data_IF_685613317853
#
_entry.id   IF_685613317853
#
_cell.length_a   1.000
_cell.length_b   1.000
_cell.length_c   1.000
_cell.angle_alpha   90.00
_cell.angle_beta   90.00
_cell.angle_gamma   90.00
#
_symmetry.space_group_name_H-M   'P 1'
#
loop_
_entity.id
_entity.type
_entity.pdbx_description
1 polymer ?
#
# COMPACT_ATOMS: atom_id res chain seq x y z
N UNK A 1 52.25 13.61 -17.13
CA UNK A 1 52.64 13.50 -19.02
C UNK A 1 51.50 12.25 -19.43
N UNK A 2 50.21 13.07 -19.19
CA UNK A 2 49.36 13.48 -20.85
C UNK A 2 48.93 12.94 -21.69
N UNK A 3 47.56 12.49 -21.78
CA UNK A 3 46.32 13.60 -22.41
C UNK A 3 45.84 12.87 -23.70
N UNK A 4 44.65 13.14 -23.78
CA UNK A 4 43.97 13.44 -25.53
C UNK A 4 43.92 11.93 -26.42
N UNK A 5 42.57 11.77 -26.21
CA UNK A 5 41.62 11.66 -27.57
C UNK A 5 42.16 11.98 -28.80
N UNK A 6 41.75 10.79 -29.34
CA UNK A 6 40.99 11.59 -31.36
C UNK A 6 40.42 10.51 -31.92
N UNK A 7 39.65 10.60 -32.56
CA UNK A 7 38.64 10.10 -33.65
C UNK A 7 39.43 9.63 -34.67
N UNK A 8 38.71 8.61 -35.68
CA UNK A 8 38.66 8.98 -37.17
C UNK A 8 37.26 9.10 -37.94
N UNK A 9 36.76 10.24 -38.30
CA UNK A 9 37.24 10.36 -39.77
C UNK A 9 36.52 9.66 -40.77
N UNK A 10 35.23 9.50 -41.38
CA UNK A 10 34.91 9.83 -42.60
C UNK A 10 35.42 9.22 -43.63
N UNK A 11 34.96 7.84 -44.41
CA UNK A 11 35.15 7.73 -45.90
C UNK A 11 33.88 7.44 -46.48
N UNK A 12 33.62 8.04 -47.67
CA UNK A 12 32.54 8.56 -48.44
C UNK A 12 32.66 7.32 -49.80
N UNK A 13 31.90 6.65 -50.09
CA UNK A 13 31.38 6.19 -51.60
C UNK A 13 32.24 6.41 -52.72
N UNK A 14 31.49 4.87 -53.64
CA UNK A 14 31.21 5.04 -54.77
C UNK A 14 30.88 3.42 -55.39
N UNK A 15 29.01 3.79 -55.21
CA UNK A 15 28.85 3.93 -56.71
C UNK A 15 28.91 2.62 -57.43
N UNK A 16 27.76 1.72 -57.84
CA UNK A 16 27.44 0.84 -59.34
C UNK A 16 26.35 1.21 -59.50
N UNK A 17 25.87 1.62 -60.60
CA UNK A 17 24.41 2.27 -61.10
C UNK A 17 24.27 0.68 -61.60
N UNK A 18 22.32 0.78 -61.71
CA UNK A 18 21.43 0.33 -62.55
C UNK A 18 20.35 0.97 -62.67
N UNK A 19 19.59 1.65 -63.48
CA UNK A 19 18.67 1.58 -64.50
C UNK A 19 16.98 2.17 -63.95
N UNK A 20 16.26 2.70 -64.49
CA UNK A 20 14.98 3.73 -64.29
C UNK A 20 14.07 3.48 -64.93
N UNK A 21 13.49 4.05 -64.29
CA UNK A 21 10.99 3.78 -64.98
C UNK A 21 10.55 3.53 -63.89
N UNK A 22 9.15 4.25 -63.80
CA UNK A 22 8.54 5.92 -64.11
C UNK A 22 8.04 6.38 -63.07
N UNK A 23 8.31 7.62 -62.71
CA UNK A 23 7.57 8.50 -61.75
C UNK A 23 5.81 7.92 -61.67
N UNK A 24 5.73 7.56 -60.31
CA UNK A 24 4.25 7.81 -60.26
C UNK A 24 4.15 8.91 -58.64
N UNK A 25 3.07 9.68 -59.02
CA UNK A 25 3.17 10.65 -58.03
C UNK A 25 2.99 10.40 -56.60
N UNK A 26 4.15 11.20 -55.78
CA UNK A 26 4.08 10.82 -54.64
C UNK A 26 3.26 11.44 -53.56
N UNK A 27 1.64 11.57 -53.59
CA UNK A 27 1.11 11.63 -52.92
C UNK A 27 1.79 10.63 -51.13
N UNK A 28 2.34 11.51 -50.18
CA UNK A 28 2.62 11.43 -49.32
C UNK A 28 1.07 10.93 -47.95
N UNK A 29 0.51 10.09 -48.69
CA UNK A 29 -0.54 9.79 -47.61
C UNK A 29 0.74 8.89 -46.25
N UNK A 30 -0.22 9.71 -45.20
CA UNK A 30 0.26 9.43 -44.14
C UNK A 30 -0.48 8.17 -44.21
N UNK A 31 0.85 6.88 -43.70
CA UNK A 31 0.37 5.63 -43.56
C UNK A 31 -0.01 5.45 -41.81
N UNK A 32 -1.52 5.03 -42.35
CA UNK A 32 -2.20 4.83 -41.00
C UNK A 32 -1.83 3.07 -40.73
N UNK A 33 -1.46 2.33 -40.38
CA UNK A 33 -1.29 1.14 -39.75
C UNK A 33 -2.35 0.66 -38.79
N UNK A 34 -3.09 -0.07 -40.07
CA UNK A 34 -4.61 -0.52 -39.23
C UNK A 34 -4.33 -2.20 -39.02
N UNK A 35 -4.83 -2.61 -38.44
CA UNK A 35 -4.69 -4.31 -37.89
C UNK A 35 -3.13 -5.07 -37.61
N UNK A 36 -2.78 -4.30 -36.57
CA UNK A 36 -1.50 -4.32 -35.91
C UNK A 36 -1.79 -5.02 -34.69
N UNK A 37 -1.02 -6.08 -34.10
CA UNK A 37 -1.36 -6.52 -32.94
C UNK A 37 -1.97 -5.85 -31.86
N UNK A 38 -2.22 -5.20 -30.83
CA UNK A 38 -2.77 -4.90 -29.84
C UNK A 38 -2.08 -4.71 -28.82
N UNK A 39 -1.32 -6.21 -28.51
CA UNK A 39 0.24 -6.20 -27.49
C UNK A 39 1.37 -5.28 -27.65
N UNK A 40 1.55 -5.27 -29.23
CA UNK A 40 2.72 -4.58 -29.90
C UNK A 40 2.34 -3.08 -29.64
N UNK A 41 0.98 -2.92 -29.36
CA UNK A 41 1.18 -1.22 -28.75
C UNK A 41 1.04 -0.80 -27.15
N UNK A 42 0.65 -1.98 -26.45
CA UNK A 42 0.85 -2.53 -25.21
C UNK A 42 2.54 -1.47 -24.63
N UNK A 43 1.96 -0.55 -24.08
CA UNK A 43 4.02 -0.02 -23.17
C UNK A 43 4.15 -0.68 -22.13
N UNK A 44 5.42 -1.39 -21.78
CA UNK A 44 6.13 -2.14 -20.48
C UNK A 44 5.33 -1.30 -18.92
N UNK A 45 5.21 -1.49 -18.47
CA UNK A 45 4.27 -1.02 -17.00
C UNK A 45 5.83 -1.28 -16.31
N UNK A 46 6.28 0.02 -15.46
CA UNK A 46 7.87 -0.39 -14.89
C UNK A 46 6.91 -0.52 -13.46
N UNK A 47 7.54 -1.84 -12.89
CA UNK A 47 7.18 -2.10 -11.49
C UNK A 47 8.41 -1.85 -10.27
N UNK A 48 7.84 -1.20 -9.27
CA UNK A 48 8.63 -1.65 -7.93
C UNK A 48 9.05 -2.55 -7.46
N UNK A 49 10.24 -2.21 -6.70
CA UNK A 49 10.77 -3.60 -5.98
C UNK A 49 10.16 -4.72 -5.64
N UNK A 50 8.87 -4.12 -4.91
CA UNK A 50 7.47 -4.99 -4.64
C UNK A 50 6.94 -5.53 -5.44
N UNK A 51 6.57 -5.61 -7.45
CA UNK A 51 5.92 -5.68 -7.89
C UNK A 51 5.02 -4.90 -8.05
N UNK A 52 4.59 -4.12 -7.43
CA UNK A 52 3.35 -3.02 -7.91
C UNK A 52 3.77 -2.12 -8.92
N UNK A 53 3.21 -1.80 -9.94
CA UNK A 53 2.50 -0.86 -10.63
C UNK A 53 3.25 0.41 -9.99
N UNK A 54 4.47 1.07 -11.02
CA UNK A 54 5.09 2.84 -10.61
C UNK A 54 4.05 3.48 -11.24
N UNK A 55 3.58 3.98 -10.30
CA UNK A 55 2.36 5.28 -10.57
C UNK A 55 2.83 6.41 -10.89
N UNK A 56 2.50 7.36 -11.47
CA UNK A 56 2.72 8.61 -11.74
C UNK A 56 2.58 9.54 -10.71
N UNK A 57 3.12 10.68 -10.26
CA UNK A 57 3.14 11.80 -8.72
C UNK A 57 1.64 12.12 -9.13
N UNK A 58 0.70 11.89 -10.08
CA UNK A 58 -0.78 12.63 -9.65
C UNK A 58 -1.47 11.64 -10.34
N UNK A 59 -0.93 10.18 -9.97
CA UNK A 59 -1.74 8.83 -10.72
C UNK A 59 -2.33 8.48 -10.10
N UNK A 60 -3.82 8.13 -9.48
CA UNK A 60 -4.25 7.32 -8.71
C UNK A 60 -4.78 5.93 -9.43
N UNK A 61 -4.97 4.57 -8.68
CA UNK A 61 -5.78 3.63 -9.03
C UNK A 61 -7.08 4.07 -9.07
N UNK A 62 -8.31 3.92 -9.65
CA UNK A 62 -9.60 4.15 -9.16
C UNK A 62 -10.50 2.84 -8.76
N UNK A 63 -9.78 1.96 -9.48
CA UNK A 63 -10.48 0.21 -9.88
C UNK A 63 -9.60 -0.80 -10.36
N UNK A 64 -9.34 -1.82 -9.75
CA UNK A 64 -9.09 -2.79 -10.18
C UNK A 64 -9.89 -4.60 -9.95
N UNK A 65 -9.76 -4.78 -10.73
CA UNK A 65 -10.54 -6.79 -11.27
C UNK A 65 -9.50 -7.54 -11.45
N UNK A 66 -9.68 -8.67 -10.89
CA UNK A 66 -8.71 -9.80 -11.18
C UNK A 66 -9.16 -11.33 -12.13
N UNK A 67 -8.56 -12.01 -12.47
CA UNK A 67 -9.08 -13.17 -13.16
C UNK A 67 -9.49 -12.57 -14.21
N UNK A 68 -8.92 -11.93 -14.86
CA UNK A 68 -8.96 -11.28 -16.34
C UNK A 68 -8.00 -11.85 -17.26
N UNK A 69 -9.00 -12.44 -18.38
CA UNK A 69 -8.30 -13.00 -19.34
C UNK A 69 -7.99 -11.87 -20.74
N UNK A 70 -7.04 -12.01 -21.30
CA UNK A 70 -6.62 -10.95 -22.49
C UNK A 70 -6.81 -11.36 -23.44
N UNK A 71 -7.05 -10.58 -24.74
CA UNK A 71 -7.04 -11.34 -26.19
C UNK A 71 -6.48 -10.05 -27.10
N UNK A 72 -5.76 -10.80 -28.10
CA UNK A 72 -5.06 -9.97 -28.63
C UNK A 72 -6.11 -9.98 -29.79
N UNK A 73 -7.01 -9.12 -30.44
CA UNK A 73 -7.93 -8.89 -31.10
C UNK A 73 -9.32 -9.77 -30.88
N UNK A 74 -9.07 -10.48 -31.58
CA UNK A 74 -10.20 -12.20 -31.60
C UNK A 74 -9.63 -13.56 -31.10
N UNK A 75 -8.01 -13.07 -30.92
CA UNK A 75 -7.14 -14.38 -30.27
C UNK A 75 -7.16 -13.72 -29.25
N UNK A 76 -7.26 -15.20 -28.18
CA UNK A 76 -7.12 -15.55 -26.23
C UNK A 76 -5.53 -15.27 -27.00
N UNK A 77 -5.05 -14.97 -25.90
CA UNK A 77 -3.65 -15.10 -25.33
C UNK A 77 -3.31 -15.86 -24.12
N UNK A 78 -2.43 -16.44 -24.15
CA UNK A 78 -1.96 -17.23 -23.07
C UNK A 78 -2.19 -16.65 -21.61
N UNK A 79 -2.18 -15.05 -21.67
CA UNK A 79 -2.68 -14.25 -20.13
C UNK A 79 -4.35 -14.68 -19.70
N UNK A 80 -4.59 -15.76 -19.35
CA UNK A 80 -5.63 -16.07 -18.86
C UNK A 80 -6.16 -15.35 -17.29
N UNK A 81 -5.33 -15.20 -16.39
CA UNK A 81 -5.86 -14.78 -15.17
C UNK A 81 -4.75 -14.10 -14.94
N UNK A 82 -4.87 -12.47 -15.54
CA UNK A 82 -4.46 -11.78 -15.13
C UNK A 82 -5.00 -10.72 -14.14
N UNK A 83 -4.49 -9.56 -13.68
CA UNK A 83 -5.30 -8.36 -13.07
C UNK A 83 -5.37 -7.28 -14.37
N UNK A 84 -6.32 -6.33 -14.53
CA UNK A 84 -6.48 -5.07 -14.73
C UNK A 84 -7.39 -3.82 -13.97
N UNK A 85 -6.09 -3.04 -14.04
CA UNK A 85 -6.30 -1.76 -13.23
C UNK A 85 -6.80 -0.74 -14.17
N UNK A 86 -7.86 0.27 -13.35
CA UNK A 86 -8.37 1.57 -14.29
C UNK A 86 -7.54 2.61 -13.36
N UNK A 87 -6.69 3.56 -13.77
CA UNK A 87 -5.84 4.52 -13.04
C UNK A 87 -6.85 5.80 -13.76
N UNK A 88 -6.40 6.85 -12.95
CA UNK A 88 -7.02 8.23 -13.62
C UNK A 88 -6.17 8.85 -14.86
N UNK A 89 -5.01 7.53 -15.41
CA UNK A 89 -4.31 7.91 -16.61
C UNK A 89 -4.19 6.98 -17.38
N UNK A 90 -3.80 5.58 -16.80
CA UNK A 90 -3.78 4.56 -17.94
C UNK A 90 -4.60 3.43 -17.47
N UNK A 91 -4.91 2.41 -18.35
CA UNK A 91 -5.39 1.13 -18.26
C UNK A 91 -4.00 0.05 -18.09
N UNK A 92 -3.63 -0.86 -16.73
CA UNK A 92 -2.72 -1.59 -16.66
C UNK A 92 -3.44 -3.16 -16.65
N UNK A 93 -2.71 -3.97 -17.11
CA UNK A 93 -2.93 -5.42 -17.16
C UNK A 93 -1.31 -6.05 -16.73
N UNK A 94 -1.55 -6.95 -16.11
CA UNK A 94 -0.49 -7.71 -15.17
C UNK A 94 -1.22 -9.26 -15.11
N UNK A 95 0.24 -10.22 -15.53
CA UNK A 95 -0.12 -11.10 -15.18
C UNK A 95 1.12 -11.86 -14.76
N UNK A 96 1.11 -11.97 -13.68
CA UNK A 96 1.81 -12.54 -12.57
C UNK A 96 2.45 -13.89 -12.07
N UNK A 97 1.54 -14.83 -13.02
CA UNK A 97 1.39 -16.28 -13.08
C UNK A 97 2.30 -16.99 -14.73
N UNK A 98 2.40 -15.86 -15.29
CA UNK A 98 3.48 -16.35 -16.74
C UNK A 98 4.89 -15.89 -16.30
N UNK A 99 5.30 -16.75 -17.04
CA UNK A 99 6.77 -16.37 -17.18
C UNK A 99 7.49 -16.51 -18.11
N UNK A 100 8.27 -15.04 -18.49
CA UNK A 100 8.42 -14.06 -17.44
C UNK A 100 7.28 -13.52 -17.41
N UNK A 101 7.38 -12.93 -15.66
CA UNK A 101 5.83 -12.50 -15.38
C UNK A 101 5.44 -10.90 -16.17
N UNK A 102 4.53 -10.69 -16.54
CA UNK A 102 4.00 -9.93 -17.63
C UNK A 102 3.34 -8.22 -16.92
N UNK A 103 3.56 -7.08 -17.33
CA UNK A 103 3.19 -5.82 -17.02
C UNK A 103 3.34 -5.02 -18.07
N UNK A 104 1.92 -4.43 -18.60
CA UNK A 104 1.66 -3.45 -19.51
C UNK A 104 0.76 -2.51 -19.26
N UNK A 105 0.45 -1.49 -20.02
CA UNK A 105 -0.45 -0.27 -19.80
C UNK A 105 -0.67 0.12 -21.32
N UNK A 106 -1.95 0.81 -21.62
CA UNK A 106 -2.36 1.32 -22.42
C UNK A 106 -2.81 2.91 -21.80
N UNK A 107 -2.12 3.58 -22.33
CA UNK A 107 -2.97 5.46 -22.12
C UNK A 107 -4.41 5.69 -22.43
N UNK A 108 -4.91 5.77 -21.29
CA UNK A 108 -6.43 6.22 -21.56
C UNK A 108 -6.62 7.13 -22.36
N UNK A 109 -5.92 7.82 -23.04
CA UNK A 109 -5.84 8.92 -24.03
C UNK A 109 -5.91 8.06 -25.57
N UNK A 110 -5.14 7.02 -25.40
CA UNK A 110 -5.40 6.08 -26.50
C UNK A 110 -6.50 5.22 -27.05
N UNK A 111 -7.37 5.48 -25.76
CA UNK A 111 -8.76 4.31 -25.70
C UNK A 111 -9.80 5.41 -26.52
N UNK A 112 -9.77 5.03 -27.67
CA UNK A 112 -10.71 5.20 -28.65
C UNK A 112 -12.37 5.31 -28.19
N UNK A 113 -12.65 3.81 -27.48
CA UNK A 113 -14.23 3.37 -27.41
C UNK A 113 -13.98 2.53 -26.74
N UNK A 114 -14.45 2.27 -25.96
CA UNK A 114 -15.23 0.90 -25.42
C UNK A 114 -16.71 0.20 -25.62
N UNK A 115 -16.65 -1.12 -25.58
CA UNK A 115 -18.07 -1.59 -25.56
C UNK A 115 -18.18 -2.88 -24.80
N UNK A 116 -19.18 -3.21 -24.40
CA UNK A 116 -19.40 -4.04 -23.48
C UNK A 116 -20.23 -5.26 -24.78
N UNK A 117 -19.80 -6.87 -24.69
CA UNK A 117 -20.13 -7.94 -24.91
C UNK A 117 -20.46 -8.84 -24.12
N UNK A 118 -21.93 -9.18 -24.06
CA UNK A 118 -22.37 -10.31 -23.01
C UNK A 118 -21.96 -11.58 -23.18
N UNK A 119 -21.76 -12.22 -21.93
CA UNK A 119 -21.72 -13.81 -21.71
C UNK A 119 -23.19 -14.74 -22.42
N UNK A 120 -22.89 -15.31 -23.03
CA UNK A 120 -23.45 -16.44 -23.00
C UNK A 120 -23.63 -17.80 -23.30
N UNK A 121 -23.99 -18.68 -22.24
CA UNK A 121 -23.44 -20.35 -21.96
C UNK A 121 -21.97 -19.90 -21.89
N UNK A 122 -20.88 -21.12 -22.53
CA UNK A 122 -19.78 -21.16 -22.51
C UNK A 122 -18.93 -19.64 -22.54
N UNK A 123 -19.15 -18.96 -23.27
CA UNK A 123 -18.74 -17.32 -23.72
C UNK A 123 -18.53 -16.40 -22.48
N UNK A 124 -17.41 -16.06 -21.97
CA UNK A 124 -16.90 -14.95 -21.31
C UNK A 124 -17.59 -13.66 -21.24
N UNK A 125 -18.26 -12.88 -20.71
CA UNK A 125 -18.77 -11.43 -21.06
C UNK A 125 -17.45 -10.45 -21.25
N UNK A 126 -17.46 -9.43 -21.97
CA UNK A 126 -16.42 -9.14 -21.66
C UNK A 126 -16.23 -7.66 -22.25
N UNK A 127 -15.36 -7.00 -22.20
CA UNK A 127 -15.57 -5.37 -22.02
C UNK A 127 -14.07 -5.34 -23.75
N UNK A 128 -14.38 -4.73 -24.51
CA UNK A 128 -13.59 -4.42 -26.03
C UNK A 128 -13.22 -3.29 -25.99
N UNK A 129 -11.74 -3.02 -26.00
CA UNK A 129 -11.21 -2.07 -25.96
C UNK A 129 -10.58 -1.26 -27.54
N UNK A 130 -11.19 -0.26 -28.14
CA UNK A 130 -10.45 0.00 -29.78
C UNK A 130 -9.26 1.25 -28.92
N UNK A 131 -8.25 0.81 -29.50
CA UNK A 131 -6.75 1.79 -29.36
C UNK A 131 -6.40 2.39 -30.59
N UNK A 132 -6.35 3.71 -30.64
CA UNK A 132 -5.54 4.15 -31.42
C UNK A 132 -4.40 5.06 -30.87
N UNK A 133 -3.22 5.14 -30.91
CA UNK A 133 -2.12 5.84 -31.02
C UNK A 133 -2.00 7.62 -31.43
N UNK A 134 -1.64 8.69 -30.86
CA UNK A 134 -1.72 9.64 -30.69
C UNK A 134 -0.15 10.16 -31.56
N UNK A 135 0.89 9.13 -31.62
CA UNK A 135 1.43 10.29 -32.09
C UNK A 135 1.81 9.54 -33.61
N UNK A 136 2.17 9.59 -34.53
CA UNK A 136 2.62 9.31 -35.94
C UNK A 136 4.38 8.23 -36.01
N UNK A 137 3.55 6.62 -36.50
CA UNK A 137 2.38 6.60 -37.46
C UNK A 137 0.97 6.46 -35.85
N UNK A 138 0.31 6.65 -37.09
CA UNK A 138 -1.00 5.78 -35.96
C UNK A 138 -1.69 4.76 -36.45
N UNK A 139 -1.54 4.09 -35.52
CA UNK A 139 -1.57 2.53 -35.60
C UNK A 139 -3.24 2.81 -34.66
N UNK A 140 -4.12 1.48 -35.21
CA UNK A 140 -5.14 1.18 -34.60
C UNK A 140 -5.27 -0.11 -34.37
N UNK A 141 -6.02 -0.46 -33.37
CA UNK A 141 -5.81 -2.03 -32.83
C UNK A 141 -7.08 -1.75 -31.60
N UNK A 142 -7.31 -3.34 -31.34
CA UNK A 142 -8.62 -3.40 -29.84
C UNK A 142 -8.26 -4.73 -29.24
N UNK A 143 -8.12 -4.78 -28.16
CA UNK A 143 -7.99 -5.63 -26.93
C UNK A 143 -9.56 -6.12 -26.54
N UNK A 144 -9.49 -7.38 -26.38
CA UNK A 144 -10.68 -8.12 -24.96
C UNK A 144 -10.54 -8.17 -23.84
N UNK A 145 -10.84 -7.64 -22.65
CA UNK A 145 -10.51 -8.44 -21.33
C UNK A 145 -12.00 -9.04 -21.07
N UNK A 146 -11.76 -10.51 -20.40
CA UNK A 146 -12.71 -11.27 -20.76
C UNK A 146 -12.59 -11.53 -18.80
N UNK A 147 -13.95 -11.33 -18.67
CA UNK A 147 -14.81 -11.50 -17.23
C UNK A 147 -15.21 -12.88 -17.64
N UNK A 148 -15.03 -14.49 -16.84
CA UNK A 148 -15.04 -15.55 -16.69
C UNK A 148 -16.16 -15.48 -15.45
N UNK A 149 -15.70 -14.67 -13.71
CA UNK A 149 -16.39 -15.21 -12.74
C UNK A 149 -16.91 -14.05 -12.12
N UNK A 150 -17.51 -12.71 -13.13
CA UNK A 150 -18.44 -11.89 -13.11
C UNK A 150 -17.56 -10.26 -12.85
N UNK A 151 -17.74 -9.27 -12.53
CA UNK A 151 -17.25 -8.09 -12.37
C UNK A 151 -17.19 -7.17 -13.87
N UNK A 152 -17.53 -7.65 -14.88
CA UNK A 152 -17.69 -6.89 -16.42
C UNK A 152 -18.00 -5.62 -16.14
N UNK A 153 -19.20 -5.55 -15.34
CA UNK A 153 -20.34 -4.13 -15.49
C UNK A 153 -19.31 -3.08 -14.12
N UNK A 154 -18.86 -3.53 -13.29
CA UNK A 154 -18.29 -3.01 -12.01
C UNK A 154 -16.51 -2.57 -12.05
N UNK A 155 -16.44 -3.30 -13.35
CA UNK A 155 -15.06 -2.83 -14.35
C UNK A 155 -15.09 -1.72 -15.04
N UNK A 156 -15.97 -1.75 -16.07
CA UNK A 156 -16.80 -0.67 -17.25
C UNK A 156 -17.06 0.35 -16.63
N UNK A 157 -17.99 0.65 -15.58
CA UNK A 157 -18.39 1.49 -15.33
C UNK A 157 -17.51 2.81 -14.67
N UNK A 158 -16.53 2.22 -13.94
CA UNK A 158 -15.23 2.94 -13.56
C UNK A 158 -14.64 3.43 -14.72
N UNK A 159 -14.20 2.56 -15.65
CA UNK A 159 -13.31 2.65 -17.05
C UNK A 159 -14.07 3.76 -17.78
N UNK A 160 -15.40 3.76 -18.01
CA UNK A 160 -15.98 4.50 -18.72
C UNK A 160 -16.00 5.66 -17.75
N UNK A 161 -16.91 6.20 -16.90
CA UNK A 161 -16.45 7.39 -16.14
C UNK A 161 -14.46 8.10 -15.98
N UNK A 162 -13.81 7.05 -15.93
CA UNK A 162 -12.06 7.38 -16.54
C UNK A 162 -12.24 8.10 -17.39
N UNK A 163 -12.61 7.73 -18.37
CA UNK A 163 -12.33 7.98 -20.13
C UNK A 163 -13.42 9.62 -20.46
N UNK A 164 -15.11 9.60 -19.70
CA UNK A 164 -15.33 10.71 -19.40
C UNK A 164 -14.76 12.01 -18.89
N UNK A 165 -14.58 11.87 -17.66
CA UNK A 165 -13.55 12.62 -17.26
C UNK A 165 -12.13 13.05 -17.67
N UNK A 166 -11.24 12.15 -18.30
CA UNK A 166 -9.78 13.20 -18.80
C UNK A 166 -9.21 13.23 -17.93
N UNK A 167 -9.10 12.76 -16.65
CA UNK A 167 -7.91 13.72 -16.25
C UNK A 167 -6.21 13.54 -16.46
N UNK A 168 -6.36 12.75 -17.27
CA UNK A 168 -4.59 12.91 -17.58
C UNK A 168 -4.48 14.24 -18.65
N UNK A 169 -5.44 15.31 -18.85
CA UNK A 169 -5.58 16.43 -20.09
C UNK A 169 -5.37 17.19 -18.81
N UNK A 170 -5.59 17.53 -17.41
CA UNK A 170 -5.39 18.13 -16.32
C UNK A 170 -4.37 18.28 -15.65
N UNK A 171 -3.07 18.65 -16.73
CA UNK A 171 -1.95 19.16 -16.62
C UNK A 171 -2.15 20.09 -15.29
N UNK A 172 -3.22 20.54 -14.97
CA UNK A 172 -2.67 21.63 -13.80
C UNK A 172 -2.50 20.40 -12.47
N UNK A 173 -0.76 20.52 -12.00
CA UNK A 173 -0.48 20.18 -11.14
C UNK A 173 -1.76 20.29 -9.47
N UNK A 174 -2.51 19.06 -9.01
CA UNK A 174 -2.99 18.91 -7.96
C UNK A 174 -2.58 20.61 -7.44
N UNK A 175 -3.11 21.43 -6.59
CA UNK A 175 -3.00 22.75 -6.43
C UNK A 175 -2.30 22.83 -5.02
N UNK A 176 -1.94 21.47 -4.11
CA UNK A 176 -0.85 21.25 -3.11
C UNK A 176 0.47 21.05 -3.65
N UNK A 177 0.80 20.71 -5.00
CA UNK A 177 2.23 21.30 -4.94
C UNK A 177 2.87 22.53 -5.17
N UNK A 178 4.30 22.84 -4.32
CA UNK A 178 4.46 23.93 -3.80
C UNK A 178 4.71 25.19 -4.88
N UNK A 179 4.05 26.41 -4.73
CA UNK A 179 4.39 27.66 -5.79
C UNK A 179 5.07 27.78 -5.94
N UNK A 180 6.73 27.13 -4.98
CA UNK A 180 8.02 27.96 -5.76
C UNK A 180 8.57 27.82 -7.04
N UNK A 181 8.11 27.33 -7.71
CA UNK A 181 8.63 26.81 -8.93
C UNK A 181 7.75 27.39 -10.46
N UNK A 182 7.02 28.18 -10.03
CA UNK A 182 6.11 28.76 -11.14
C UNK A 182 7.39 29.84 -11.46
N UNK A 183 7.91 29.90 -12.52
CA UNK A 183 8.58 30.99 -13.73
C UNK A 183 7.68 32.06 -14.02
N UNK A 184 7.10 32.86 -13.62
CA UNK A 184 5.97 33.88 -14.01
C UNK A 184 6.82 34.78 -14.93
N UNK A 185 6.22 35.20 -15.81
CA UNK A 185 6.71 36.18 -16.73
C UNK A 185 6.69 37.61 -16.52
N UNK A 186 7.67 38.68 -16.43
CA UNK A 186 7.89 39.74 -15.17
C UNK A 186 6.99 41.02 -16.22
N UNK A 187 5.83 41.61 -15.53
CA UNK A 187 5.07 42.79 -15.83
C UNK A 187 5.56 44.07 -15.24
N UNK A 188 5.99 45.24 -15.58
CA UNK A 188 6.48 46.31 -15.51
C UNK A 188 5.28 46.79 -14.36
N UNK A 189 4.21 46.95 -14.71
CA UNK A 189 2.61 47.48 -14.10
C UNK A 189 2.91 47.17 -12.64
N UNK A 190 3.46 45.82 -12.34
CA UNK A 190 3.04 45.40 -10.98
C UNK A 190 4.97 45.30 -10.32
N UNK A 191 5.96 46.45 -10.96
CA UNK A 191 7.10 46.51 -9.88
C UNK A 191 6.78 47.45 -8.94
N UNK A 192 7.26 47.47 -8.07
CA UNK A 192 7.67 48.37 -6.73
C UNK A 192 6.94 47.89 -5.22
N UNK A 193 6.99 48.76 -4.36
CA UNK A 193 6.40 48.32 -2.87
C UNK A 193 4.32 48.06 -3.37
N UNK A 194 4.03 49.10 -3.61
CA UNK A 194 2.56 48.85 -4.01
C UNK A 194 2.36 47.89 -4.65
N UNK A 195 3.17 47.49 -5.89
CA UNK A 195 2.55 46.38 -6.38
C UNK A 195 3.03 44.79 -5.79
N UNK A 196 3.81 44.68 -4.97
CA UNK A 196 4.01 43.70 -3.59
C UNK A 196 3.04 43.75 -2.82
N UNK A 197 2.44 44.98 -2.38
CA UNK A 197 1.25 44.87 -1.18
C UNK A 197 0.05 44.63 -1.77
N UNK A 198 -0.18 44.76 -3.05
CA UNK A 198 -1.06 43.97 -4.33
C UNK A 198 -1.36 42.75 -4.34
N UNK A 199 -0.25 42.27 -4.47
CA UNK A 199 0.12 40.50 -4.87
C UNK A 199 -0.09 40.03 -3.74
N UNK A 200 0.80 40.32 -2.38
CA UNK A 200 -0.16 39.91 -0.91
C UNK A 200 -0.74 39.53 -1.21
N UNK A 201 -2.05 41.01 -0.70
CA UNK A 201 -3.41 40.66 -0.58
C UNK A 201 -4.43 40.11 -1.79
N UNK A 202 -3.84 39.90 -3.14
CA UNK A 202 -4.95 39.10 -3.91
C UNK A 202 -4.83 37.87 -3.48
N UNK A 203 -3.12 37.54 -3.26
CA UNK A 203 -2.64 36.10 -3.25
C UNK A 203 -3.42 35.46 -1.48
N UNK A 204 -3.68 36.35 -0.25
CA UNK A 204 -4.57 36.21 0.74
C UNK A 204 -5.91 35.74 0.38
N UNK A 205 -6.04 36.81 -0.51
CA UNK A 205 -7.91 36.69 -0.46
C UNK A 205 -8.32 35.54 -1.51
N UNK A 206 -7.07 34.69 -2.61
CA UNK A 206 -6.98 33.85 -3.24
C UNK A 206 -7.28 32.59 -2.36
N UNK A 207 -6.30 32.43 -1.19
CA UNK A 207 -6.09 31.69 -0.76
C UNK A 207 -7.39 31.63 0.49
N UNK A 208 -7.95 32.41 0.82
CA UNK A 208 -9.17 32.66 1.89
C UNK A 208 -10.40 31.75 1.00
N UNK A 209 -10.48 32.03 -0.29
CA UNK A 209 -11.67 32.20 -0.87
C UNK A 209 -11.71 30.56 -0.97
N UNK A 210 -10.45 29.88 -1.89
CA UNK A 210 -10.30 29.05 -2.07
C UNK A 210 -10.56 28.25 -0.45
N UNK A 211 -10.05 28.26 0.49
CA UNK A 211 -10.16 27.70 1.64
C UNK A 211 -11.51 27.51 2.01
N UNK A 212 -12.80 28.64 1.76
CA UNK A 212 -13.91 29.17 2.29
C UNK A 212 -15.24 27.84 1.55
N UNK A 213 -14.72 27.97 -0.16
CA UNK A 213 -14.94 26.45 -0.80
C UNK A 213 -14.87 25.10 -0.36
N UNK A 214 -13.86 25.01 0.11
CA UNK A 214 -13.07 23.86 0.68
C UNK A 214 -13.79 23.47 1.55
N UNK A 215 -13.70 24.53 2.50
CA UNK A 215 -14.80 24.33 3.88
C UNK A 215 -16.33 24.40 3.80
N UNK A 216 -16.82 24.88 2.94
CA UNK A 216 -18.21 24.54 2.60
C UNK A 216 -18.82 23.42 1.66
N UNK A 217 -17.54 22.82 0.73
CA UNK A 217 -17.79 21.28 0.43
C UNK A 217 -17.76 20.09 1.64
N UNK A 218 -16.49 20.81 2.15
CA UNK A 218 -16.56 19.70 3.29
C UNK A 218 -17.62 19.53 4.55
N UNK A 219 -18.17 20.71 4.51
CA UNK A 219 -19.81 20.81 5.27
C UNK A 219 -20.36 20.40 4.83
N UNK A 220 -20.98 20.14 3.32
CA UNK A 220 -21.74 19.81 2.86
C UNK A 220 -21.78 18.32 2.45
N UNK A 221 -20.74 17.59 2.68
CA UNK A 221 -20.23 16.18 2.60
C UNK A 221 -20.63 15.82 4.06
N UNK A 222 -20.45 16.62 4.93
CA UNK A 222 -20.56 15.85 6.53
C UNK A 222 -22.09 15.98 6.71
N UNK A 223 -22.89 16.71 6.36
CA UNK A 223 -24.45 17.06 6.39
C UNK A 223 -24.66 15.60 5.45
N UNK A 224 -24.12 15.14 4.49
CA UNK A 224 -24.88 14.06 3.88
C UNK A 224 -24.25 12.82 4.63
N UNK A 225 -22.91 12.88 5.61
CA UNK A 225 -22.84 11.30 5.94
C UNK A 225 -23.16 11.46 7.24
N UNK A 226 -23.80 12.61 7.84
CA UNK A 226 -24.92 12.53 9.21
C UNK A 226 -25.91 12.13 8.95
N UNK A 227 -26.35 12.39 7.61
CA UNK A 227 -27.91 12.16 7.60
C UNK A 227 -28.07 10.85 7.37
N UNK A 228 -26.83 9.87 6.24
CA UNK A 228 -26.78 8.25 6.49
C UNK A 228 -26.78 7.72 7.37
N UNK A 229 -25.96 8.06 8.48
CA UNK A 229 -25.46 8.08 9.92
C UNK A 229 -26.88 7.90 10.69
N UNK A 230 -27.51 8.59 10.27
CA UNK A 230 -28.66 8.53 11.45
C UNK A 230 -30.11 7.33 10.23
N UNK A 231 -30.15 7.58 9.18
CA UNK A 231 -30.89 6.00 8.74
C UNK A 231 -30.32 5.14 9.44
N UNK A 232 -28.83 4.97 9.43
CA UNK A 232 -28.22 3.44 9.36
C UNK A 232 -28.47 3.06 10.93
N UNK A 233 -28.32 4.51 12.09
CA UNK A 233 -28.65 4.52 13.43
C UNK A 233 -30.39 3.87 13.48
N UNK A 234 -31.59 4.55 13.18
CA UNK A 234 -32.41 4.34 13.06
C UNK A 234 -33.17 2.90 12.60
N UNK A 235 -32.00 2.13 11.42
CA UNK A 235 -32.64 0.82 11.22
C UNK A 235 -31.79 -0.25 11.94
N UNK A 236 -30.93 0.26 12.72
CA UNK A 236 -30.23 -0.86 13.51
C UNK A 236 -31.34 -1.10 15.31
N UNK A 237 -31.65 0.46 15.48
CA UNK A 237 -32.65 0.13 16.46
C UNK A 237 -34.27 -0.14 15.97
N UNK A 238 -34.77 -0.12 14.90
CA UNK A 238 -35.49 -0.60 14.45
C UNK A 238 -35.70 -2.03 14.40
N UNK A 239 -34.29 -2.78 14.21
CA UNK A 239 -34.33 -4.43 13.61
C UNK A 239 -34.19 -4.75 15.30
N UNK A 240 -33.40 -4.25 16.48
CA UNK A 240 -33.27 -4.47 17.52
C UNK A 240 -34.39 -4.94 18.56
N UNK A 241 -35.75 -4.09 17.79
CA UNK A 241 -37.30 -3.95 18.52
C UNK A 241 -37.88 -5.03 17.80
N UNK A 242 -37.96 -5.55 17.13
CA UNK A 242 -38.63 -6.51 16.24
C UNK A 242 -37.95 -8.17 16.54
N UNK A 243 -38.68 -8.87 17.67
CA UNK A 243 -38.38 -9.97 18.28
C UNK A 243 -39.49 -10.56 17.03
N UNK A 244 -39.59 -11.46 16.50
CA UNK A 244 -39.93 -13.08 15.81
C UNK A 244 -39.26 -13.48 14.22
N UNK A 245 -38.83 -14.62 14.63
CA UNK A 245 -38.79 -15.57 13.34
C UNK A 245 -38.04 -15.48 12.27
N UNK A 246 -36.46 -15.63 12.22
CA UNK A 246 -35.76 -15.99 11.19
C UNK A 246 -34.41 -15.82 11.67
N UNK A 247 -33.62 -16.14 12.44
CA UNK A 247 -32.44 -15.90 12.74
C UNK A 247 -30.82 -16.05 11.23
N UNK A 248 -31.52 -16.51 10.69
CA UNK A 248 -30.24 -17.24 9.82
C UNK A 248 -29.66 -15.89 8.49
N UNK A 249 -30.78 -15.76 8.46
CA UNK A 249 -30.86 -14.70 7.25
C UNK A 249 -30.35 -13.11 7.52
N UNK A 250 -30.70 -13.27 8.77
CA UNK A 250 -30.62 -12.04 9.64
C UNK A 250 -29.55 -11.09 9.82
N UNK A 251 -28.26 -12.48 10.41
CA UNK A 251 -27.16 -12.42 10.82
C UNK A 251 -26.02 -11.91 9.53
N UNK A 252 -26.43 -12.24 8.16
CA UNK A 252 -26.06 -11.76 6.89
C UNK A 252 -25.96 -10.25 6.39
N UNK A 253 -27.03 -9.96 7.07
CA UNK A 253 -27.48 -9.10 6.47
C UNK A 253 -27.09 -7.70 7.04
N UNK A 254 -27.01 -8.08 8.50
CA UNK A 254 -26.45 -7.35 9.94
C UNK A 254 -24.87 -7.17 9.61
N UNK A 255 -24.32 -8.33 8.98
CA UNK A 255 -23.01 -8.22 9.06
C UNK A 255 -22.50 -7.58 7.70
N UNK A 256 -23.29 -7.33 6.41
CA UNK A 256 -23.01 -6.50 5.12
C UNK A 256 -23.10 -5.26 5.73
N UNK A 257 -24.21 -5.09 6.78
CA UNK A 257 -24.22 -3.74 6.95
C UNK A 257 -23.40 -2.67 7.49
N UNK A 258 -23.05 -3.77 8.59
CA UNK A 258 -21.84 -3.37 9.75
C UNK A 258 -20.43 -3.30 8.81
N UNK A 259 -19.93 -3.92 7.70
CA UNK A 259 -19.34 -3.95 6.97
C UNK A 259 -19.02 -2.47 6.18
N UNK A 260 -20.00 -2.25 5.44
CA UNK A 260 -19.93 -0.77 4.55
C UNK A 260 -20.12 0.02 6.13
N UNK A 261 -20.78 0.07 7.25
CA UNK A 261 -20.12 1.04 8.22
C UNK A 261 -18.70 1.47 8.58
N UNK A 262 -18.24 0.00 8.79
CA UNK A 262 -16.39 -0.06 9.19
C UNK A 262 -15.77 0.89 7.45
N UNK A 263 -16.39 0.36 6.37
CA UNK A 263 -15.40 0.82 5.07
C UNK A 263 -16.06 2.71 5.46
N UNK A 264 -16.77 2.89 5.78
CA UNK A 264 -17.11 4.23 5.97
C UNK A 264 -16.71 5.11 7.01
N UNK A 265 -16.15 4.43 7.75
CA UNK A 265 -15.03 4.94 8.93
C UNK A 265 -16.04 5.55 10.06
N UNK A 266 -17.30 4.89 9.85
CA UNK A 266 -18.84 5.41 11.62
C UNK A 266 -18.35 4.17 12.91
N UNK A 267 -17.32 4.03 13.27
CA UNK A 267 -17.06 3.77 14.61
C UNK A 267 -18.23 3.84 15.83
N UNK A 268 -18.90 3.22 15.60
CA UNK A 268 -20.24 2.81 16.50
C UNK A 268 -19.72 1.74 17.53
N UNK A 269 -19.78 1.69 19.04
CA UNK A 269 -19.49 0.88 19.72
C UNK A 269 -20.46 -0.86 19.64
N UNK A 270 -21.32 -0.57 19.00
CA UNK A 270 -22.13 -1.79 18.59
C UNK A 270 -21.37 -2.76 17.34
N UNK A 271 -21.19 -1.59 16.50
CA UNK A 271 -20.10 -2.64 14.86
C UNK A 271 -19.00 -3.47 15.08
N UNK A 272 -18.36 -2.64 16.67
CA UNK A 272 -17.02 -3.43 16.49
C UNK A 272 -17.76 -5.24 17.08
N UNK A 273 -19.08 -5.28 17.69
CA UNK A 273 -19.65 -6.55 18.49
C UNK A 273 -19.88 -7.60 17.03
N UNK A 274 -20.54 -7.20 16.17
CA UNK A 274 -21.18 -8.24 15.49
C UNK A 274 -20.17 -8.83 13.85
N UNK A 275 -19.62 -7.58 13.55
CA UNK A 275 -19.19 -7.82 12.68
C UNK A 275 -17.96 -7.39 12.08
N UNK A 276 -17.11 -6.80 13.23
CA UNK A 276 -15.45 -6.74 13.32
C UNK A 276 -14.77 -7.97 13.70
N UNK A 277 -15.14 -8.92 14.63
CA UNK A 277 -14.87 -10.46 14.13
C UNK A 277 -14.34 -10.93 13.07
N UNK A 278 -14.91 -10.70 12.08
CA UNK A 278 -14.18 -11.34 10.70
C UNK A 278 -13.26 -10.69 10.37
N UNK A 279 -13.27 -9.34 10.36
CA UNK A 279 -12.45 -8.77 9.58
C UNK A 279 -11.04 -9.01 10.64
N UNK A 280 -11.28 -8.63 12.03
CA UNK A 280 -9.57 -8.86 13.05
C UNK A 280 -9.66 -10.02 13.09
N UNK A 281 -10.25 -11.46 12.64
CA UNK A 281 -9.72 -12.62 12.43
C UNK A 281 -8.82 -13.01 11.01
N UNK A 282 -9.01 -12.41 9.73
CA UNK A 282 -8.55 -12.50 8.99
C UNK A 282 -7.41 -11.46 8.72
N UNK A 283 -7.41 -10.27 9.57
CA UNK A 283 -6.30 -9.22 10.04
C UNK A 283 -5.13 -10.03 10.82
N UNK A 284 -5.75 -10.84 11.60
CA UNK A 284 -5.09 -11.55 12.99
C UNK A 284 -3.77 -12.84 12.23
N UNK A 285 -4.70 -13.42 11.16
CA UNK A 285 -4.33 -14.22 10.29
C UNK A 285 -3.21 -13.80 8.78
N UNK A 286 -3.46 -12.54 9.05
CA UNK A 286 -2.54 -11.73 8.14
C UNK A 286 -1.16 -11.42 8.77
N UNK A 287 -1.35 -11.02 9.86
CA UNK A 287 -0.84 -10.59 10.94
C UNK A 287 0.69 -11.68 11.10
N UNK A 288 -0.20 -13.09 11.55
CA UNK A 288 0.75 -14.20 11.89
C UNK A 288 1.63 -14.58 10.68
N UNK A 289 1.16 -14.53 9.31
CA UNK A 289 2.21 -15.04 8.00
C UNK A 289 3.23 -13.95 8.21
N UNK A 290 2.42 -12.91 8.00
CA UNK A 290 4.02 -11.43 8.06
C UNK A 290 4.98 -12.01 9.01
N UNK A 291 4.64 -11.96 10.50
CA UNK A 291 5.51 -12.40 11.42
C UNK A 291 6.42 -13.41 11.41
N UNK A 292 5.50 -14.63 9.99
CA UNK A 292 6.72 -15.85 10.80
C UNK A 292 8.33 -15.77 10.10
N UNK A 293 8.09 -14.65 9.19
CA UNK A 293 9.33 -14.44 9.05
C UNK A 293 10.65 -13.61 9.49
N UNK A 294 9.90 -12.86 10.79
CA UNK A 294 10.12 -11.77 11.07
C UNK A 294 10.45 -11.41 12.66
N UNK A 295 9.87 -12.94 13.43
CA UNK A 295 9.60 -13.36 14.49
C UNK A 295 10.84 -13.94 14.72
N UNK A 296 11.66 -15.17 14.12
CA UNK A 296 12.81 -15.80 14.29
C UNK A 296 13.76 -14.95 14.67
N UNK A 297 14.42 -13.54 13.59
CA UNK A 297 15.14 -12.54 13.41
C UNK A 297 15.54 -12.19 14.31
N UNK A 298 14.18 -11.84 14.87
CA UNK A 298 14.14 -11.01 16.42
C UNK A 298 13.77 -11.11 17.95
N UNK A 299 14.87 -12.82 17.82
CA UNK A 299 14.24 -13.17 19.06
C UNK A 299 13.28 -13.88 19.50
N UNK A 300 11.96 -14.06 18.60
CA UNK A 300 10.69 -14.87 18.91
C UNK A 300 9.69 -13.64 19.81
N UNK A 301 10.15 -12.55 19.82
CA UNK A 301 8.98 -11.63 20.21
C UNK A 301 9.56 -10.32 19.95
N UNK A 302 8.55 -9.29 19.72
CA UNK A 302 8.33 -8.16 19.28
C UNK A 302 8.00 -7.14 19.77
N UNK A 303 7.87 -6.02 20.11
CA UNK A 303 6.98 -5.02 20.80
C UNK A 303 6.06 -4.29 19.40
N UNK A 304 4.64 -4.41 19.87
CA UNK A 304 3.66 -4.11 19.11
C UNK A 304 3.32 -3.02 18.56
N UNK A 305 3.78 -1.86 18.87
CA UNK A 305 4.52 -0.48 18.49
C UNK A 305 5.57 -0.96 17.31
N UNK A 306 6.46 -2.00 16.88
CA UNK A 306 7.67 -1.70 16.19
C UNK A 306 6.63 -3.02 14.87
N UNK A 307 5.91 -4.16 16.08
CA UNK A 307 5.02 -5.08 14.36
C UNK A 307 4.07 -4.08 13.92
N UNK A 308 3.48 -2.56 14.65
CA UNK A 308 2.47 -1.70 13.73
C UNK A 308 3.09 -0.77 12.72
N UNK A 309 4.36 -0.67 12.71
CA UNK A 309 5.35 0.48 11.74
C UNK A 309 5.83 -0.43 11.09
N UNK A 310 5.72 -1.65 11.21
CA UNK A 310 6.62 -2.69 10.04
C UNK A 310 5.32 -3.05 9.06
N UNK A 311 4.51 -3.60 9.63
CA UNK A 311 3.34 -3.82 9.05
C UNK A 311 3.37 -3.12 8.22
N UNK A 312 2.69 -1.85 8.31
CA UNK A 312 2.35 -0.37 8.12
C UNK A 312 3.14 0.05 6.79
N UNK A 313 4.37 -0.39 7.14
CA UNK A 313 5.36 -0.03 5.93
C UNK A 313 5.54 -0.78 5.34
N UNK A 314 5.66 -2.43 5.15
CA UNK A 314 5.32 -3.39 4.16
C UNK A 314 3.51 -3.33 3.68
N UNK A 315 2.71 -2.94 4.33
CA UNK A 315 1.69 -2.73 3.36
C UNK A 315 1.42 -1.31 2.46
N UNK A 316 2.05 -0.66 2.90
CA UNK A 316 2.46 1.04 1.82
C UNK A 316 1.30 1.57 1.31
N UNK A 317 0.09 0.68 1.22
CA UNK A 317 -1.34 1.55 1.10
C UNK A 317 -2.22 0.54 2.28
N UNK A 318 -3.72 1.14 2.39
CA UNK A 318 -4.08 0.87 3.15
C UNK A 318 -4.29 0.46 4.36
N UNK A 319 -3.00 1.20 5.52
CA UNK A 319 -2.82 0.92 6.68
C UNK A 319 -3.72 0.69 7.72
N UNK A 320 -3.28 -0.27 7.89
CA UNK A 320 -4.10 -0.65 9.59
C UNK A 320 -3.86 0.19 10.60
N UNK A 321 -4.80 0.67 12.04
CA UNK A 321 -5.38 1.42 12.59
C UNK A 321 -3.80 0.62 14.01
N UNK A 322 -3.21 1.24 14.45
CA UNK A 322 -2.91 0.70 16.17
C UNK A 322 -4.02 0.34 16.88
N UNK A 323 -5.27 0.40 16.60
CA UNK A 323 -6.41 0.01 17.84
C UNK A 323 -6.85 -1.28 16.71
N UNK A 324 -6.57 -1.33 15.41
CA UNK A 324 -6.83 -2.70 15.09
C UNK A 324 -5.79 -3.59 15.47
N UNK A 325 -4.59 -3.58 14.43
CA UNK A 325 -3.39 -4.35 15.13
C UNK A 325 -3.65 -4.58 16.57
N UNK A 326 -3.61 -4.10 17.52
CA UNK A 326 -3.93 -4.80 19.23
C UNK A 326 -5.23 -5.65 19.06
N UNK A 327 -6.25 -5.33 18.08
CA UNK A 327 -7.45 -5.89 18.56
C UNK A 327 -7.34 -7.79 17.57
N UNK A 328 -6.70 -7.10 16.45
CA UNK A 328 -5.69 -8.78 15.58
C UNK A 328 -4.99 -9.53 16.25
N UNK A 329 -4.20 -8.76 17.26
CA UNK A 329 -2.94 -9.06 18.16
C UNK A 329 -3.44 -10.41 19.49
N UNK A 330 -4.59 -9.81 20.05
CA UNK A 330 -5.75 -10.20 20.90
C UNK A 330 -5.89 -11.72 20.50
N UNK A 331 -6.42 -11.45 19.22
CA UNK A 331 -6.77 -12.51 18.04
C UNK A 331 -5.81 -14.17 17.84
N UNK A 332 -4.65 -13.74 18.33
CA UNK A 332 -3.57 -14.73 17.90
C UNK A 332 -3.53 -16.07 19.06
N UNK A 333 -3.75 -15.52 20.51
CA UNK A 333 -3.86 -17.01 20.72
C UNK A 333 -5.15 -17.87 21.22
N UNK A 334 -6.42 -17.12 20.63
CA UNK A 334 -7.56 -17.53 20.47
C UNK A 334 -7.62 -18.55 19.09
N UNK A 335 -6.96 -18.24 17.93
CA UNK A 335 -6.97 -18.62 17.02
C UNK A 335 -5.89 -19.49 17.13
N UNK A 336 -5.21 -19.86 17.47
CA UNK A 336 -3.76 -20.65 18.28
C UNK A 336 -2.80 -20.36 16.79
N UNK A 337 -2.56 -19.14 16.44
CA UNK A 337 -1.12 -18.72 15.51
C UNK A 337 -0.14 -18.69 15.59
N UNK A 338 0.72 -19.49 16.95
CA UNK A 338 2.09 -19.44 17.31
C UNK A 338 2.66 -18.52 18.06
N UNK A 339 1.43 -17.17 18.29
CA UNK A 339 1.76 -16.53 19.12
C UNK A 339 1.16 -15.83 20.08
N UNK A 340 1.44 -15.47 21.28
CA UNK A 340 1.27 -14.33 22.24
C UNK A 340 1.02 -13.36 22.39
N UNK A 341 -0.19 -12.38 22.96
CA UNK A 341 0.00 -11.00 23.67
C UNK A 341 1.13 -11.16 24.73
N UNK A 342 1.61 -10.39 25.03
CA UNK A 342 1.76 -10.67 26.54
C UNK A 342 2.01 -8.71 26.98
N UNK A 343 1.95 -8.49 28.14
CA UNK A 343 1.79 -6.88 28.84
C UNK A 343 2.88 -7.29 30.05
N UNK A 344 3.84 -6.19 30.05
CA UNK A 344 4.61 -6.29 30.87
C UNK A 344 4.28 -5.20 32.21
N UNK A 345 4.58 -5.22 33.25
CA UNK A 345 3.97 -4.11 34.26
C UNK A 345 4.38 -3.03 34.12
N UNK A 346 5.32 -2.76 33.43
CA UNK A 346 5.65 -1.04 32.47
C UNK A 346 4.58 -1.07 31.71
N UNK A 347 3.79 -1.67 31.17
CA UNK A 347 3.14 -1.08 30.40
C UNK A 347 3.36 -1.60 28.83
N UNK A 348 4.50 -1.95 28.55
CA UNK A 348 5.01 -2.22 27.53
C UNK A 348 3.95 -3.82 27.03
N UNK A 349 3.74 -3.38 25.78
CA UNK A 349 2.77 -4.83 24.91
C UNK A 349 3.85 -5.27 24.01
N UNK A 350 3.60 -6.37 24.00
CA UNK A 350 4.52 -7.05 23.03
C UNK A 350 3.76 -8.57 22.22
N UNK A 351 4.36 -9.15 21.34
CA UNK A 351 3.75 -10.43 20.92
C UNK A 351 4.99 -11.10 20.90
N UNK A 352 4.94 -12.22 21.64
CA UNK A 352 6.17 -12.96 21.46
C UNK A 352 5.43 -14.54 21.06
N UNK A 353 6.76 -15.33 20.61
CA UNK A 353 5.99 -16.70 20.14
C UNK A 353 5.83 -17.85 21.34
N UNK A 354 4.62 -19.02 20.96
CA UNK A 354 4.49 -19.57 22.33
C UNK A 354 5.99 -20.39 22.49
N UNK A 355 6.98 -20.67 21.77
CA UNK A 355 8.28 -21.47 22.44
C UNK A 355 9.24 -20.46 22.99
N UNK A 356 8.90 -19.43 23.11
CA UNK A 356 9.75 -18.47 23.41
C UNK A 356 9.59 -18.59 25.50
N UNK A 357 10.42 -18.68 25.57
CA UNK A 357 10.58 -18.70 27.07
C UNK A 357 11.54 -17.75 28.22
N UNK A 358 11.34 -17.29 28.62
CA UNK A 358 11.99 -16.16 29.32
C UNK A 358 12.84 -16.86 30.64
N UNK A 359 13.16 -18.27 31.40
CA UNK A 359 14.28 -18.66 31.85
C UNK A 359 15.32 -18.57 31.02
N UNK A 360 15.16 -19.13 29.82
CA UNK A 360 16.05 -19.19 28.59
C UNK A 360 16.72 -18.13 28.56
N UNK A 361 16.16 -16.79 28.28
CA UNK A 361 16.51 -15.59 28.31
C UNK A 361 17.38 -14.96 29.64
N UNK A 362 16.47 -15.14 30.42
CA UNK A 362 17.34 -14.73 31.76
C UNK A 362 18.63 -15.44 31.67
N UNK A 363 19.02 -16.86 31.82
CA UNK A 363 19.72 -17.38 31.86
C UNK A 363 20.95 -17.25 30.76
N UNK A 364 20.63 -16.37 29.17
CA UNK A 364 21.28 -16.12 28.23
C UNK A 364 22.18 -14.50 28.87
N UNK A 365 21.08 -14.17 29.13
CA UNK A 365 21.26 -12.32 30.34
C UNK A 365 22.19 -12.88 31.51
N UNK A 366 22.47 -13.52 32.23
CA UNK A 366 23.52 -14.09 33.60
C UNK A 366 24.88 -14.34 32.58
N UNK A 367 24.88 -15.10 31.39
CA UNK A 367 25.79 -15.34 30.70
C UNK A 367 26.87 -14.37 29.93
N UNK A 368 25.70 -13.56 30.07
CA UNK A 368 26.44 -12.09 29.23
C UNK A 368 26.72 -11.49 29.91
N UNK A 369 26.34 -11.19 31.19
CA UNK A 369 27.04 -10.49 32.35
C UNK A 369 28.15 -10.64 32.70
N UNK A 370 28.66 -12.32 33.06
CA UNK A 370 29.38 -13.09 33.59
C UNK A 370 30.68 -12.85 32.19
N UNK A 371 30.16 -12.83 30.78
CA UNK A 371 31.72 -12.91 29.91
C UNK A 371 31.67 -11.13 29.95
N UNK A 372 31.06 -10.18 30.55
CA UNK A 372 31.12 -8.99 30.21
C UNK A 372 32.42 -8.43 31.07
N UNK A 373 33.26 -7.88 30.92
CA UNK A 373 34.73 -7.12 31.32
C UNK A 373 34.39 -6.10 32.24
N UNK A 374 33.43 -5.80 32.52
CA UNK A 374 33.44 -5.04 33.42
C UNK A 374 32.28 -5.66 34.70
N UNK A 375 32.12 -7.11 34.30
CA UNK A 375 31.32 -7.92 35.17
C UNK A 375 29.48 -7.47 35.31
N UNK A 376 29.16 -6.63 34.88
CA UNK A 376 27.80 -6.04 34.65
C UNK A 376 27.01 -5.94 33.23
N UNK A 377 26.17 -5.80 33.34
CA UNK A 377 25.35 -5.44 31.86
C UNK A 377 24.42 -4.70 32.04
N UNK A 378 24.21 -3.37 31.14
CA UNK A 378 23.13 -2.30 30.77
C UNK A 378 22.14 -3.03 29.96
N UNK A 379 20.99 -2.39 30.08
CA UNK A 379 19.76 -2.28 29.60
C UNK A 379 20.60 -1.82 27.79
N UNK A 380 20.90 -0.97 27.62
CA UNK A 380 21.98 -0.75 26.32
C UNK A 380 22.89 -1.81 25.85
N UNK A 381 23.33 -2.35 26.45
CA UNK A 381 24.41 -3.39 25.99
C UNK A 381 23.66 -4.52 25.61
N UNK A 382 22.08 -5.49 26.24
CA UNK A 382 21.17 -6.06 26.22
C UNK A 382 20.31 -5.60 24.92
N UNK A 383 20.39 -4.52 24.51
CA UNK A 383 19.43 -3.92 23.36
C UNK A 383 20.27 -4.62 21.62
N UNK A 384 21.67 -4.21 22.42
CA UNK A 384 22.94 -4.20 20.86
C UNK A 384 22.90 -5.99 20.72
N UNK A 385 23.26 -6.38 21.91
CA UNK A 385 23.54 -7.83 21.32
C UNK A 385 22.51 -8.83 21.39
N UNK A 386 21.20 -8.91 22.17
CA UNK A 386 20.30 -9.50 21.38
C UNK A 386 19.29 -8.88 20.53
N UNK A 387 19.60 -7.71 19.61
CA UNK A 387 18.97 -7.04 18.28
C UNK A 387 17.45 -6.79 19.20
N UNK A 388 17.36 -6.83 20.09
CA UNK A 388 15.93 -6.33 20.78
C UNK A 388 15.84 -4.31 20.96
N UNK A 389 14.55 -3.87 21.34
CA UNK A 389 13.97 -2.31 21.47
C UNK A 389 14.57 -2.18 23.01
N UNK A 390 15.28 -1.31 23.31
CA UNK A 390 15.73 -0.64 24.51
C UNK A 390 14.47 -0.90 25.86
N UNK A 391 13.25 -0.38 25.47
CA UNK A 391 12.20 -0.56 26.59
C UNK A 391 12.12 -2.29 26.78
N UNK A 392 12.13 -3.33 25.64
CA UNK A 392 12.07 -4.74 25.87
C UNK A 392 13.48 -5.37 26.74
N UNK A 393 14.88 -5.05 26.23
CA UNK A 393 16.31 -5.09 26.95
C UNK A 393 15.33 -4.52 28.33
N UNK A 394 14.91 -3.45 28.85
CA UNK A 394 14.83 -3.50 30.51
C UNK A 394 13.83 -4.44 31.18
N UNK A 395 12.63 -4.55 30.07
CA UNK A 395 11.87 -5.39 31.01
C UNK A 395 12.54 -7.16 31.04
N UNK A 396 13.34 -7.32 30.13
CA UNK A 396 14.42 -8.45 30.14
C UNK A 396 14.60 -8.93 31.67
N UNK A 397 15.25 -7.68 32.02
CA UNK A 397 16.74 -7.37 33.04
C UNK A 397 15.72 -7.83 34.53
N UNK A 398 14.49 -6.88 34.52
CA UNK A 398 13.61 -7.25 35.58
C UNK A 398 13.45 -8.41 35.81
N UNK A 399 12.92 -9.09 34.62
CA UNK A 399 12.24 -10.53 34.64
C UNK A 399 13.24 -11.49 34.96
N UNK A 400 14.84 -11.09 34.65
CA UNK A 400 16.27 -11.90 35.13
C UNK A 400 16.21 -11.60 36.61
N UNK A 401 16.17 -10.19 36.64
CA UNK A 401 16.11 -9.91 38.65
C UNK A 401 15.40 -10.71 39.29
N UNK A 402 14.01 -10.53 38.76
CA UNK A 402 13.09 -11.49 39.82
C UNK A 402 13.54 -13.20 39.74
N UNK A 403 13.61 -13.81 38.48
CA UNK A 403 13.98 -14.88 39.37
C UNK A 403 15.14 -15.30 39.42
N UNK A 404 16.21 -14.12 40.03
CA UNK A 404 17.02 -14.36 40.60
C UNK A 404 18.60 -14.42 40.17
N UNK A 405 18.54 -14.28 38.58
CA UNK A 405 19.58 -14.97 37.70
C UNK A 405 20.68 -13.74 37.76
N UNK A 406 20.10 -12.31 37.98
CA UNK A 406 20.70 -11.03 38.00
C UNK A 406 20.64 -10.19 39.28
N UNK A 407 21.27 -9.34 39.89
CA UNK A 407 21.02 -8.78 40.75
C UNK A 407 21.50 -7.11 40.36
N UNK A 408 20.18 -5.71 40.60
CA UNK A 408 20.19 -4.62 40.40
C UNK A 408 21.13 -3.81 41.12
N UNK A 409 22.19 -3.13 40.89
CA UNK A 409 23.02 -1.55 41.44
C UNK A 409 22.20 -0.60 40.64
N UNK A 410 21.64 0.59 41.42
CA UNK A 410 21.31 1.29 41.17
C UNK A 410 22.13 2.59 41.57
N UNK A 411 22.43 3.61 40.74
CA UNK A 411 23.35 4.77 41.08
C UNK A 411 23.48 6.08 40.67
N UNK A 412 23.95 7.20 41.01
CA UNK A 412 23.21 8.34 39.97
C UNK A 412 23.90 7.74 38.51
N UNK A 413 25.19 7.40 38.54
CA UNK A 413 25.17 6.99 36.97
C UNK A 413 24.31 5.88 36.41
N UNK A 414 23.54 5.32 36.90
CA UNK A 414 22.59 4.76 36.17
C UNK A 414 22.19 3.28 37.11
N UNK A 415 21.73 2.53 35.88
CA UNK A 415 21.19 0.96 36.61
C UNK A 415 22.16 -0.39 36.10
N UNK A 416 23.01 -0.89 36.69
CA UNK A 416 23.70 -1.99 35.92
C UNK A 416 23.28 -3.27 36.79
N UNK A 417 23.68 -4.48 35.92
CA UNK A 417 22.64 -5.40 36.48
C UNK A 417 24.26 -6.49 36.62
N UNK A 418 24.49 -7.19 37.66
CA UNK A 418 25.56 -7.90 37.92
C UNK A 418 24.85 -9.44 37.78
N UNK A 419 25.70 -10.45 38.08
CA UNK A 419 25.05 -11.80 37.72
C UNK A 419 24.92 -12.06 39.42
N UNK A 420 23.46 -12.48 39.88
CA UNK A 420 23.69 -12.84 41.33
C UNK A 420 24.20 -14.13 41.85
N UNK A 421 24.82 -13.28 42.69
CA UNK A 421 26.35 -14.25 43.67
C UNK A 421 25.77 -14.01 44.97
N UNK A 422 24.57 -13.82 45.69
CA UNK A 422 24.38 -13.87 46.67
C UNK A 422 23.90 -15.28 47.65
N UNK A 423 23.18 -15.64 46.66
CA UNK A 423 23.30 -17.11 47.18
C UNK A 423 24.33 -17.79 47.78
N UNK A 424 25.53 -17.83 46.95
CA UNK A 424 26.85 -18.43 47.19
C UNK A 424 27.77 -17.85 48.48
N UNK A 425 26.92 -16.28 48.42
CA UNK A 425 27.83 -16.04 50.24
C UNK A 425 26.64 -16.61 51.00
N UNK A 426 25.49 -16.83 50.96
CA UNK A 426 24.88 -17.60 52.20
C UNK A 426 25.72 -19.11 52.76
N UNK A 427 25.84 -19.61 51.45
CA UNK A 427 25.98 -21.22 51.74
C UNK A 427 27.46 -21.26 52.25
N UNK A 428 28.24 -20.59 52.41
CA UNK A 428 29.43 -20.09 52.62
C UNK A 428 29.73 -19.87 54.18
N UNK A 429 28.58 -18.83 54.41
CA UNK A 429 28.35 -18.33 55.62
C UNK A 429 27.70 -19.59 56.79
N UNK A 430 27.24 -20.64 56.28
CA UNK A 430 26.36 -21.46 56.63
C UNK A 430 27.56 -22.69 57.40
N UNK A 431 28.40 -22.91 56.99
CA UNK A 431 29.78 -23.97 56.84
C UNK A 431 30.72 -23.23 57.77
N UNK A 432 31.21 -22.39 58.04
CA UNK A 432 32.02 -21.37 58.89
C UNK A 432 31.11 -21.39 60.35
#
# INVERSE_FOLDING_TARGET
>A
MSEAASSPRSVSSSTSTTASGPRSGNHHGHKAFANVSALDMLQTLPLTAAGRPALFGNEVEIYSEEHIGLYDRTFKTSHLHGRCSVTTHRLFYMDETSSPPVAFFVPLEWIARITKEAGFLQRSAKVRVDISTRTLPIATSFLKLSFKDGGRDDFFNPLEASLKRRAWKDTQPSHLTDRRLVKRQFNAADAGIAGIMRRQQEAQKETTELAATAFSDLANLMLKARDMVSLIERYVDTQKNVESNGEASREDEINKLSSLMLDMGITSPVTRENSGAAYYEQLARQLAEFLSDHMPKNGGIMTLSDIYCMFNRARGVELVSPDDVYHAAQLQSKLKLGSSVRRFPGGLIVLQTDSHREDKVAERLAKMAQKSSLGYITSSDVSVEMHTSFPLAWEYLKVAEELGKLCRDETFEGTNFYPNKFDQFVETTEVE
#
